data_IF_543086130860
#
_entry.id   IF_543086130860
#
_cell.length_a   1.000
_cell.length_b   1.000
_cell.length_c   1.000
_cell.angle_alpha   90.00
_cell.angle_beta   90.00
_cell.angle_gamma   90.00
#
_symmetry.space_group_name_H-M   'P 1'
#
loop_
_entity.id
_entity.type
_entity.pdbx_description
1 polymer ?
#
# COMPACT_ATOMS: atom_id res chain seq x y z
N UNK A 1 16.17 -22.05 13.06
CA UNK A 1 15.10 -21.63 13.59
C UNK A 1 13.66 -22.29 12.94
N UNK A 2 13.12 -22.71 14.18
CA UNK A 2 11.95 -23.41 14.40
C UNK A 2 11.01 -22.52 13.64
N UNK A 3 10.02 -23.00 12.45
CA UNK A 3 9.03 -21.58 11.83
C UNK A 3 7.92 -22.55 12.13
N UNK A 4 7.55 -23.66 12.81
CA UNK A 4 6.32 -23.77 13.46
C UNK A 4 5.73 -23.79 14.63
N UNK A 5 6.56 -22.28 15.28
CA UNK A 5 6.14 -22.20 16.22
C UNK A 5 5.40 -20.55 16.47
N UNK A 6 5.37 -19.66 14.98
CA UNK A 6 5.19 -18.90 13.97
C UNK A 6 3.55 -18.82 14.16
N UNK A 7 2.82 -17.71 14.61
CA UNK A 7 1.23 -18.55 14.32
C UNK A 7 0.93 -17.57 12.96
N UNK A 8 1.18 -18.47 11.99
CA UNK A 8 0.74 -18.38 10.40
C UNK A 8 -0.69 -18.29 10.64
N UNK A 9 -1.65 -18.87 11.23
CA UNK A 9 -3.27 -18.33 10.84
C UNK A 9 -3.46 -16.82 10.94
N UNK A 10 -3.18 -16.82 12.11
CA UNK A 10 -3.06 -14.75 12.84
C UNK A 10 -2.22 -13.88 11.46
N UNK A 11 -0.85 -14.39 11.43
CA UNK A 11 0.15 -13.54 10.39
C UNK A 11 -0.60 -13.14 8.74
N UNK A 12 -1.08 -14.68 8.32
CA UNK A 12 -1.50 -14.30 6.73
C UNK A 12 -2.82 -13.55 6.47
N UNK A 13 -3.58 -14.07 7.39
CA UNK A 13 -4.52 -12.47 7.06
C UNK A 13 -4.42 -11.05 6.75
N UNK A 14 -3.43 -10.75 7.94
CA UNK A 14 -3.13 -9.33 7.89
C UNK A 14 -2.11 -9.16 6.89
N UNK A 15 -1.06 -9.97 6.57
CA UNK A 15 -0.29 -9.93 5.15
C UNK A 15 -1.07 -9.77 3.83
N UNK A 16 -2.20 -10.39 3.91
CA UNK A 16 -2.95 -10.64 2.86
C UNK A 16 -4.22 -9.20 2.74
N UNK A 17 -4.22 -8.62 4.16
CA UNK A 17 -4.39 -7.21 4.06
C UNK A 17 -4.02 -6.22 3.58
N UNK A 18 -2.65 -6.27 3.90
CA UNK A 18 -2.05 -5.16 4.28
C UNK A 18 -1.17 -5.35 2.24
N UNK A 19 -1.79 -6.64 1.92
CA UNK A 19 -0.66 -6.24 0.40
C UNK A 19 -2.00 -6.02 -0.80
N UNK A 20 -3.28 -6.65 -0.30
CA UNK A 20 -4.48 -5.82 -1.05
C UNK A 20 -4.34 -4.65 -1.17
N UNK A 21 -4.45 -3.93 0.28
CA UNK A 21 -4.26 -2.51 0.36
C UNK A 21 -3.27 -1.77 -0.38
N UNK A 22 -2.09 -1.97 -0.61
CA UNK A 22 -1.01 -2.02 -1.09
C UNK A 22 -0.81 -2.25 -2.83
N UNK A 23 -1.75 -3.09 -3.12
CA UNK A 23 -2.04 -3.34 -5.10
C UNK A 23 -2.94 -2.52 -5.15
N UNK A 24 -3.59 -2.13 -4.59
CA UNK A 24 -4.67 -1.15 -4.38
C UNK A 24 -4.82 0.43 -4.81
N UNK A 25 -3.85 0.55 -3.90
CA UNK A 25 -2.94 1.99 -4.13
C UNK A 25 -2.09 1.92 -5.15
N UNK A 26 -1.67 0.98 -5.70
CA UNK A 26 -0.76 0.99 -6.80
C UNK A 26 -1.61 1.05 -7.81
N UNK A 27 -2.32 0.41 -8.32
CA UNK A 27 -3.27 0.45 -9.30
C UNK A 27 -4.05 1.50 -9.36
N UNK A 28 -4.58 2.31 -8.10
CA UNK A 28 -5.02 3.28 -8.19
C UNK A 28 -4.14 4.42 -8.68
N UNK A 29 -3.03 4.33 -8.47
CA UNK A 29 -1.66 5.54 -8.67
C UNK A 29 -1.49 5.43 -10.04
N UNK A 30 -1.56 4.35 -11.15
CA UNK A 30 -1.52 4.21 -11.96
C UNK A 30 -2.46 4.99 -12.99
N UNK A 31 -3.76 4.19 -12.60
CA UNK A 31 -5.03 4.46 -12.91
C UNK A 31 -5.50 6.70 -13.12
N UNK A 32 -4.79 7.07 -11.75
CA UNK A 32 -5.13 8.60 -11.63
C UNK A 32 -4.52 9.30 -12.60
N UNK A 33 -5.25 10.32 -13.45
CA UNK A 33 -5.15 10.89 -14.17
C UNK A 33 -3.90 11.95 -13.58
N UNK A 34 -3.97 12.49 -12.12
CA UNK A 34 -3.21 13.73 -11.48
C UNK A 34 -3.07 13.32 -10.41
N UNK A 35 -1.66 13.26 -9.57
CA UNK A 35 -1.86 13.55 -8.55
C UNK A 35 -1.17 14.70 -7.09
N UNK A 36 -1.49 14.98 -6.20
CA UNK A 36 -0.56 15.80 -5.61
C UNK A 36 1.05 15.43 -5.65
N UNK A 37 1.13 16.24 -6.30
CA UNK A 37 3.19 16.12 -6.54
C UNK A 37 2.85 14.74 -7.70
N UNK A 38 4.48 14.09 -8.26
CA UNK A 38 4.76 13.02 -9.07
C UNK A 38 4.12 12.06 -8.44
N UNK A 39 3.76 11.29 -9.69
CA UNK A 39 3.35 9.78 -9.43
C UNK A 39 4.38 8.93 -9.24
N UNK A 40 5.32 9.34 -9.41
CA UNK A 40 6.42 7.77 -9.10
C UNK A 40 7.20 8.21 -7.58
N UNK A 41 7.07 9.83 -6.99
CA UNK A 41 7.02 10.22 -5.50
C UNK A 41 5.81 9.19 -4.48
N UNK A 42 5.19 8.91 -5.33
CA UNK A 42 3.97 8.36 -4.45
C UNK A 42 3.98 6.78 -4.90
N UNK A 43 4.65 5.79 -5.27
CA UNK A 43 5.26 5.03 -5.37
C UNK A 43 6.27 4.34 -4.89
N UNK A 44 7.10 5.32 -4.11
CA UNK A 44 8.48 4.74 -3.48
C UNK A 44 7.39 5.30 -1.87
N UNK A 45 6.46 6.24 -1.52
CA UNK A 45 6.16 6.39 -0.72
C UNK A 45 5.06 5.48 -0.17
N UNK A 46 4.43 4.94 -1.01
CA UNK A 46 3.58 3.68 -0.69
C UNK A 46 4.67 1.90 -0.75
N UNK A 47 5.48 1.98 -1.19
CA UNK A 47 6.20 0.35 -1.16
C UNK A 47 7.33 0.51 0.27
N UNK A 48 7.77 1.76 0.42
CA UNK A 48 8.67 2.29 1.52
C UNK A 48 8.19 2.41 3.02
N UNK A 49 6.72 2.67 2.82
CA UNK A 49 6.13 2.59 4.00
C UNK A 49 4.47 1.52 4.61
N UNK A 50 4.72 0.44 3.51
CA UNK A 50 3.74 0.06 3.25
C UNK A 50 2.53 0.62 3.47
N UNK A 51 1.45 -0.62 4.59
CA UNK A 51 0.21 0.39 4.83
C UNK A 51 -0.04 1.73 5.45
N UNK A 52 1.02 2.28 5.80
CA UNK A 52 0.97 3.73 6.25
C UNK A 52 1.14 4.64 4.65
N UNK A 53 1.64 4.39 4.18
CA UNK A 53 2.23 4.87 2.50
C UNK A 53 0.75 4.65 1.47
N UNK A 54 0.59 3.85 1.76
CA UNK A 54 -1.12 3.55 1.02
C UNK A 54 -2.31 3.92 1.12
N UNK A 55 -2.11 4.58 3.05
CA UNK A 55 -3.50 5.20 3.43
C UNK A 55 -2.67 6.84 3.16
N UNK A 56 -1.81 7.03 3.29
CA UNK A 56 -1.56 8.13 3.50
C UNK A 56 -1.89 8.89 1.46
N UNK A 57 -1.32 8.09 0.86
CA UNK A 57 -1.38 7.89 -0.83
C UNK A 57 -3.24 8.46 -0.76
N UNK A 58 -4.02 7.40 -0.17
CA UNK A 58 -5.32 7.71 -0.76
C UNK A 58 -5.81 8.89 0.01
N UNK A 59 -5.48 9.18 1.00
CA UNK A 59 -6.03 10.54 1.86
C UNK A 59 -5.39 11.96 1.19
N UNK A 60 -3.96 12.10 0.69
CA UNK A 60 -3.64 13.51 0.39
C UNK A 60 -2.95 13.29 -1.50
N UNK A 61 -2.79 12.06 -1.89
CA UNK A 61 -1.81 11.81 -3.26
C UNK A 61 -2.85 11.74 -4.59
N UNK A 62 -3.93 10.90 -3.84
CA UNK A 62 -5.37 10.89 -4.87
C UNK A 62 -5.97 12.20 -4.77
N UNK A 63 -5.70 13.27 -6.22
CA UNK A 63 -6.61 13.84 -6.56
C UNK A 63 -8.04 13.39 -7.40
N UNK A 64 -8.84 13.67 -6.49
CA UNK A 64 -10.24 13.43 -6.78
C UNK A 64 -10.70 14.74 -7.74
N UNK A 65 -10.91 14.50 -9.23
CA UNK A 65 -11.21 16.04 -9.74
C UNK A 65 -13.18 15.70 -9.74
#
# INVERSE_FOLDING_TARGET
MNFESIPWMLILPLAIIELVIMIVAIVDLIRVKSTNGPKWMWAIIIILTNIIGSIIYFIFGRRNE
#
